data_IF_633736140120
#
_entry.id   IF_633736140120
#
_cell.length_a   1.000
_cell.length_b   1.000
_cell.length_c   1.000
_cell.angle_alpha   90.00
_cell.angle_beta   90.00
_cell.angle_gamma   90.00
#
_symmetry.space_group_name_H-M   'P 1'
#
loop_
_entity.id
_entity.type
_entity.pdbx_description
1 polymer ?
#
# COMPACT_ATOMS: atom_id res chain seq x y z
N UNK A 1 8.24 12.28 7.81
CA UNK A 1 7.76 10.92 7.62
C UNK A 1 9.20 10.05 7.98
N UNK A 2 8.54 9.27 8.73
CA UNK A 2 10.04 8.06 8.69
C UNK A 2 9.49 7.39 7.75
N UNK A 3 10.31 7.06 7.01
CA UNK A 3 9.55 6.09 5.95
C UNK A 3 10.22 4.69 6.26
N UNK A 4 10.99 4.60 7.80
CA UNK A 4 11.01 3.26 8.03
C UNK A 4 10.15 2.81 8.85
N UNK A 5 9.79 3.28 10.08
CA UNK A 5 8.58 2.85 10.72
C UNK A 5 7.34 3.08 10.00
N UNK A 6 7.44 3.73 9.10
CA UNK A 6 5.94 3.29 8.23
C UNK A 6 6.16 1.71 7.26
N UNK A 7 7.25 1.87 6.99
CA UNK A 7 7.51 0.57 6.23
C UNK A 7 7.01 -0.79 7.55
N UNK A 8 7.57 -0.44 8.48
CA UNK A 8 7.23 -1.35 9.34
C UNK A 8 5.82 -1.46 9.69
N UNK A 9 5.36 -0.32 10.44
CA UNK A 9 3.25 0.11 10.43
C UNK A 9 2.73 -0.96 9.05
N UNK A 10 3.33 -0.68 8.09
CA UNK A 10 2.77 -1.54 6.45
C UNK A 10 2.97 -2.74 6.41
N UNK A 11 4.17 -3.58 7.23
CA UNK A 11 4.02 -4.88 7.20
C UNK A 11 3.48 -5.53 8.59
N UNK A 12 2.77 -4.78 9.31
CA UNK A 12 1.66 -5.22 10.27
C UNK A 12 0.90 -5.77 10.04
N UNK A 13 0.02 -4.91 9.01
CA UNK A 13 -1.39 -5.06 8.43
C UNK A 13 -1.61 -5.72 7.38
N UNK A 14 -0.17 -6.72 6.86
CA UNK A 14 0.37 -7.28 6.04
C UNK A 14 0.78 -8.82 6.40
N UNK A 15 0.44 -9.22 7.33
CA UNK A 15 1.40 -10.30 7.70
C UNK A 15 1.90 -11.19 7.47
N UNK A 16 1.19 -11.55 6.35
CA UNK A 16 1.82 -13.19 5.38
C UNK A 16 2.49 -12.81 3.44
N UNK A 17 2.52 -11.72 3.84
CA UNK A 17 3.63 -11.12 2.83
C UNK A 17 4.87 -10.58 2.88
N UNK A 18 5.48 -11.64 2.18
CA UNK A 18 6.90 -10.88 2.32
C UNK A 18 7.01 -9.54 1.21
N UNK A 19 7.39 -8.79 1.79
CA UNK A 19 7.73 -7.08 1.14
C UNK A 19 9.28 -7.32 1.01
N UNK A 20 10.05 -8.08 -0.15
CA UNK A 20 11.12 -7.78 -0.09
C UNK A 20 11.78 -6.95 -0.53
N UNK A 21 12.28 -5.95 0.29
CA UNK A 21 13.45 -4.66 0.22
C UNK A 21 14.06 -4.57 -0.96
N UNK A 22 13.63 -3.72 -2.15
CA UNK A 22 14.38 -3.93 -3.23
C UNK A 22 15.89 -2.88 -3.15
N UNK A 23 15.56 -1.73 -2.79
CA UNK A 23 15.90 -0.63 -2.77
C UNK A 23 17.04 0.20 -1.09
N UNK A 24 15.42 0.83 -0.92
CA UNK A 24 15.08 2.00 0.32
C UNK A 24 13.69 1.43 0.96
N UNK A 25 13.76 2.19 2.23
CA UNK A 25 12.25 1.98 2.61
C UNK A 25 10.95 2.91 2.19
N UNK A 26 11.20 3.84 1.76
CA UNK A 26 10.52 4.62 0.57
C UNK A 26 9.92 3.43 -0.51
N UNK A 27 11.43 3.66 -1.53
CA UNK A 27 10.48 3.02 -2.79
C UNK A 27 10.19 1.71 -2.51
N UNK A 28 10.72 0.94 -1.30
CA UNK A 28 9.95 -0.51 -1.06
C UNK A 28 8.35 -0.31 -0.36
N UNK A 29 7.82 0.50 -0.03
CA UNK A 29 6.69 1.20 0.92
C UNK A 29 5.87 1.46 -0.29
N UNK A 30 6.49 2.53 -1.58
CA UNK A 30 5.68 2.70 -2.67
C UNK A 30 5.51 1.44 -3.18
N UNK A 31 6.39 0.82 -3.64
CA UNK A 31 6.07 -0.12 -4.86
C UNK A 31 5.21 -1.52 -4.01
N UNK A 32 5.31 -1.61 -3.23
CA UNK A 32 4.26 -2.52 -1.97
C UNK A 32 2.88 -1.99 -1.93
N UNK A 33 2.65 -1.01 -1.92
CA UNK A 33 1.76 -0.33 -1.96
C UNK A 33 0.89 0.00 -3.45
N UNK A 34 1.73 -0.11 -4.26
CA UNK A 34 1.43 -0.07 -5.99
C UNK A 34 1.43 -1.76 -6.61
N UNK A 35 2.04 -2.48 -5.57
CA UNK A 35 1.62 -4.03 -6.18
C UNK A 35 0.08 -4.73 -5.48
N UNK A 36 0.05 -4.27 -4.14
CA UNK A 36 -1.56 -4.18 -3.88
C UNK A 36 -2.42 -3.73 -4.65
N UNK A 37 -2.56 -2.13 -4.66
CA UNK A 37 -3.49 -1.44 -5.22
C UNK A 37 -3.57 -2.13 -6.75
N UNK A 38 -2.53 -3.10 -7.46
CA UNK A 38 -2.82 -3.60 -9.04
C UNK A 38 -3.01 -4.75 -8.54
N UNK A 39 -3.24 -5.48 -7.13
CA UNK A 39 -3.87 -6.73 -6.98
C UNK A 39 -2.64 -7.88 -7.81
N UNK A 40 -1.63 -7.80 -7.48
CA UNK A 40 -0.73 -8.45 -8.53
C UNK A 40 -0.70 -9.65 -8.29
N UNK A 41 -0.23 -10.12 -6.62
CA UNK A 41 -0.14 -11.03 -5.88
C UNK A 41 -1.42 -12.03 -6.24
N UNK A 42 -2.74 -11.52 -6.45
CA UNK A 42 -3.65 -12.35 -6.54
C UNK A 42 -4.03 -12.79 -8.20
N UNK A 43 -4.35 -14.09 -8.32
CA UNK A 43 -4.57 -15.27 -8.96
C UNK A 43 -4.87 -13.88 -10.51
N UNK A 44 -4.65 -14.01 -12.01
CA UNK A 44 -5.07 -12.67 -12.97
C UNK A 44 -7.10 -13.11 -13.42
N UNK A 45 -7.32 -14.20 -12.59
CA UNK A 45 -8.86 -14.26 -13.00
C UNK A 45 -9.86 -14.02 -12.15
N UNK A 46 -9.40 -13.91 -10.92
CA UNK A 46 -9.63 -12.91 -9.79
C UNK A 46 -9.24 -11.84 -8.84
N UNK A 47 -8.47 -11.49 -10.05
CA UNK A 47 -8.11 -9.65 -9.50
C UNK A 47 -8.93 -8.39 -9.42
N UNK A 48 -9.20 -7.85 -8.12
CA UNK A 48 -9.71 -6.73 -8.35
C UNK A 48 -9.65 -5.35 -8.45
N UNK A 49 -10.13 -4.58 -8.74
CA UNK A 49 -9.79 -3.36 -9.94
C UNK A 49 -8.79 -2.33 -8.67
N UNK A 50 -7.78 -1.64 -9.00
CA UNK A 50 -6.89 -0.85 -8.68
C UNK A 50 -8.27 0.18 -7.96
N UNK A 51 -9.28 0.46 -7.81
CA UNK A 51 -10.23 1.15 -6.71
C UNK A 51 -11.01 0.23 -5.58
N UNK A 52 -11.61 -1.31 -5.68
CA UNK A 52 -12.04 -1.92 -4.75
C UNK A 52 -10.28 -2.11 -4.33
N UNK A 53 -9.47 -2.29 -4.09
CA UNK A 53 -7.91 -2.51 -3.36
C UNK A 53 -7.93 -1.44 -2.72
N UNK A 54 -8.01 -0.16 -3.12
CA UNK A 54 -7.54 1.05 -2.68
C UNK A 54 -8.66 1.12 -1.54
N UNK A 55 -9.69 1.14 -1.76
CA UNK A 55 -11.19 1.03 -0.82
C UNK A 55 -10.68 0.16 0.38
N UNK A 56 -10.15 -1.18 0.38
CA UNK A 56 -9.84 -2.09 1.04
C UNK A 56 -8.21 -1.91 1.39
N UNK A 57 -7.92 -1.29 1.27
CA UNK A 57 -6.44 -1.09 2.09
C UNK A 57 -6.81 0.48 2.87
N UNK A 58 -7.47 1.26 2.26
CA UNK A 58 -7.95 2.43 3.16
C UNK A 58 -8.46 1.56 4.79
N UNK A 59 -9.19 0.85 4.33
CA UNK A 59 -10.25 0.13 5.53
C UNK A 59 -9.37 -0.58 6.44
N UNK A 60 -8.85 -1.44 5.89
CA UNK A 60 -7.62 -1.86 6.90
C UNK A 60 -6.86 -0.78 7.48
N UNK A 61 -6.56 0.43 7.08
CA UNK A 61 -5.41 1.40 7.70
C UNK A 61 -6.58 1.87 8.66
N UNK A 62 -7.49 2.23 8.73
CA UNK A 62 -8.05 2.92 9.46
C UNK A 62 -8.56 2.16 10.70
N UNK A 63 -9.32 0.66 10.38
CA UNK A 63 -9.30 -0.40 11.48
C UNK A 63 -8.28 -0.55 11.84
N UNK A 64 -7.09 -0.22 11.64
CA UNK A 64 -5.92 -1.14 12.14
C UNK A 64 -5.34 0.00 13.69
N UNK A 65 -4.51 -1.01 14.53
CA UNK A 65 -3.94 -0.33 15.72
C UNK A 65 -3.05 0.49 16.07
N UNK A 66 -3.06 0.93 14.41
CA UNK A 66 -1.77 2.10 14.23
C UNK A 66 -2.13 2.77 14.46
N UNK A 67 -1.23 4.43 15.17
CA UNK A 67 -1.47 5.46 15.84
C UNK A 67 -1.89 6.35 14.41
N UNK A 68 -2.93 7.21 14.83
CA UNK A 68 -2.91 8.52 14.08
C UNK A 68 -2.33 9.16 12.91
N UNK A 69 -1.05 9.33 12.90
CA UNK A 69 -0.12 9.83 12.53
C UNK A 69 0.52 8.74 11.15
N UNK A 70 0.94 7.34 11.91
CA UNK A 70 0.82 6.53 10.60
C UNK A 70 -0.41 5.94 9.79
N UNK A 71 -1.57 6.20 10.53
CA UNK A 71 -2.89 5.84 9.66
C UNK A 71 -2.71 6.93 8.52
N UNK A 72 -2.90 8.28 8.73
CA UNK A 72 -2.81 9.29 7.76
C UNK A 72 -1.84 9.31 6.65
N UNK A 73 -0.57 9.20 7.50
CA UNK A 73 0.44 9.18 6.70
C UNK A 73 0.60 8.06 5.37
N UNK A 74 0.44 6.61 5.69
CA UNK A 74 -0.13 5.73 4.78
C UNK A 74 -1.16 5.64 3.83
N UNK A 75 -2.54 6.49 4.32
CA UNK A 75 -3.38 7.01 3.56
C UNK A 75 -3.02 7.59 2.21
N UNK A 76 -1.95 8.83 2.80
CA UNK A 76 -1.74 9.87 1.82
C UNK A 76 -0.64 9.21 0.95
N UNK A 77 0.05 8.13 1.38
CA UNK A 77 0.93 7.43 0.34
C UNK A 77 -0.07 6.15 -0.58
N UNK A 78 -0.92 5.88 -0.10
CA UNK A 78 -2.20 5.08 -1.01
C UNK A 78 -2.29 6.32 -1.89
N UNK A 79 -3.18 7.36 -1.74
CA UNK A 79 -3.61 8.51 -2.64
C UNK A 79 -2.48 8.79 -3.57
N UNK A 80 -1.59 9.13 -3.18
CA UNK A 80 -0.01 9.25 -4.40
C UNK A 80 0.41 8.02 -5.24
N UNK A 81 -0.34 6.70 -4.56
CA UNK A 81 0.18 5.78 -5.67
C UNK A 81 -0.97 5.32 -6.40
N UNK A 82 -2.04 5.77 -5.94
CA UNK A 82 -3.63 5.80 -7.01
C UNK A 82 -3.40 6.38 -8.13
N UNK A 83 -2.81 7.96 -8.03
CA UNK A 83 -2.83 9.26 -8.53
C UNK A 83 -1.91 8.55 -9.42
N UNK A 84 -0.44 7.71 -9.38
CA UNK A 84 0.61 7.12 -10.32
C UNK A 84 0.00 6.01 -11.16
N UNK A 85 -0.78 5.67 -10.67
CA UNK A 85 -1.52 4.23 -11.08
C UNK A 85 -2.29 4.92 -12.45
N UNK A 86 -3.31 6.52 -12.34
CA UNK A 86 -4.02 6.78 -12.83
C UNK A 86 -3.59 7.67 -14.25
N UNK A 87 -2.62 8.09 -13.92
CA UNK A 87 -1.64 8.99 -14.26
C UNK A 87 -0.65 8.29 -15.61
N UNK A 88 -0.06 7.16 -15.33
CA UNK A 88 0.12 6.07 -16.42
C UNK A 88 -0.54 5.44 -17.28
N UNK A 89 -1.81 5.97 -17.44
CA UNK A 89 -2.59 5.12 -18.42
C UNK A 89 -3.10 5.62 -19.61
N UNK A 90 -2.07 7.10 -19.71
CA UNK A 90 -1.96 8.05 -20.89
C UNK A 90 -0.63 7.92 -21.34
#
# INVERSE_FOLDING_TARGET
>A
MNYSDLLSAYRDLWTNRSLPVEKDDYQTLIDSIIKELKDEMTHPRIRKSHMEKFYYSVSRIISSSLNNEQKTQLIDLHILAMKNIENNKH
#
